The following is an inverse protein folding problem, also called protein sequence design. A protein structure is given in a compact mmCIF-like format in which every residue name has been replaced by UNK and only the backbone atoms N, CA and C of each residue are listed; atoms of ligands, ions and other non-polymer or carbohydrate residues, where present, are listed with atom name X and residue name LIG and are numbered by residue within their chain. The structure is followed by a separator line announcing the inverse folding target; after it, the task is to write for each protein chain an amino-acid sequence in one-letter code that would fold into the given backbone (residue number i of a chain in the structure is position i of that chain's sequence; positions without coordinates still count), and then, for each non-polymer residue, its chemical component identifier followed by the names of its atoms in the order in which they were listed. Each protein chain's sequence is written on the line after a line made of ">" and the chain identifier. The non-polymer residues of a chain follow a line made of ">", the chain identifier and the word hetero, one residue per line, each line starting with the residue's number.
data_IF_651958799184
#
_entry.id   IF_651958799184
#
_cell.length_a   1.000
_cell.length_b   1.000
_cell.length_c   1.000
_cell.angle_alpha   90.00
_cell.angle_beta   90.00
_cell.angle_gamma   90.00
#
_symmetry.space_group_name_H-M   'P 1'
#
loop_
_entity.id
_entity.type
_entity.pdbx_description
1 polymer ?
#
# COMPACT_ATOMS: atom_id res chain seq x y z
N UNK A 1 -28.97 -38.54 -54.97
CA UNK A 1 -28.34 -39.20 -54.48
C UNK A 1 -26.88 -38.79 -53.94
N UNK A 2 -25.78 -38.83 -55.16
CA UNK A 2 -24.59 -38.30 -55.22
C UNK A 2 -24.24 -36.50 -54.68
N UNK A 3 -25.66 -35.54 -54.77
CA UNK A 3 -25.41 -34.79 -53.50
C UNK A 3 -25.07 -34.48 -52.15
N UNK A 4 -27.00 -34.92 -51.76
CA UNK A 4 -27.41 -35.34 -50.61
C UNK A 4 -25.79 -36.59 -49.68
N UNK A 5 -25.66 -37.32 -50.44
CA UNK A 5 -23.91 -37.62 -49.77
C UNK A 5 -23.20 -37.38 -49.62
N UNK A 6 -22.55 -36.29 -50.66
CA UNK A 6 -21.98 -35.00 -50.19
C UNK A 6 -21.89 -34.02 -49.09
N UNK A 7 -22.87 -33.49 -48.90
CA UNK A 7 -23.59 -32.94 -48.14
C UNK A 7 -23.54 -33.11 -46.28
N UNK A 8 -24.25 -34.55 -46.39
CA UNK A 8 -23.88 -35.38 -45.55
C UNK A 8 -22.23 -35.49 -44.59
N UNK A 9 -21.49 -36.17 -45.78
CA UNK A 9 -19.66 -36.34 -45.73
C UNK A 9 -19.29 -34.81 -44.64
N UNK A 10 -19.55 -33.85 -45.85
CA UNK A 10 -19.43 -32.48 -45.22
C UNK A 10 -20.03 -31.97 -44.00
N UNK A 11 -20.84 -32.26 -43.96
CA UNK A 11 -21.89 -31.91 -42.49
C UNK A 11 -21.27 -33.21 -40.89
N UNK A 12 -20.36 -34.18 -41.20
CA UNK A 12 -19.79 -35.09 -40.63
C UNK A 12 -18.41 -34.98 -40.47
N UNK A 13 -17.78 -34.13 -41.14
CA UNK A 13 -16.59 -33.75 -41.13
C UNK A 13 -16.28 -32.32 -40.29
N UNK A 14 -17.70 -31.43 -40.48
CA UNK A 14 -17.65 -30.37 -39.83
C UNK A 14 -18.38 -30.66 -38.36
N UNK A 15 -18.93 -31.56 -37.80
CA UNK A 15 -19.16 -32.27 -36.51
C UNK A 15 -17.90 -32.71 -35.64
N UNK A 16 -16.92 -33.75 -36.11
CA UNK A 16 -15.75 -34.05 -36.02
C UNK A 16 -14.81 -32.92 -35.29
N UNK A 17 -14.58 -32.09 -36.34
CA UNK A 17 -13.53 -30.96 -35.75
C UNK A 17 -14.29 -30.19 -34.79
N UNK A 18 -15.65 -29.91 -34.68
CA UNK A 18 -16.09 -28.99 -33.23
C UNK A 18 -16.54 -30.15 -32.19
N UNK A 19 -16.29 -31.40 -32.36
CA UNK A 19 -16.26 -32.10 -30.91
C UNK A 19 -15.48 -32.53 -30.00
N UNK A 20 -14.20 -31.92 -30.70
CA UNK A 20 -12.80 -32.47 -30.38
C UNK A 20 -12.17 -31.17 -29.20
N UNK A 21 -13.11 -30.55 -29.10
CA UNK A 21 -12.54 -28.63 -27.96
C UNK A 21 -12.54 -29.37 -26.57
N UNK A 22 -11.25 -29.95 -25.95
CA UNK A 22 -11.11 -29.84 -25.00
C UNK A 22 -11.41 -28.53 -23.70
N UNK A 23 -12.41 -28.10 -23.26
CA UNK A 23 -12.46 -27.21 -22.37
C UNK A 23 -11.62 -26.83 -20.83
N UNK A 24 -10.80 -27.71 -20.72
CA UNK A 24 -9.59 -27.83 -19.65
C UNK A 24 -8.53 -27.55 -20.18
N UNK A 25 -8.24 -26.99 -21.25
CA UNK A 25 -7.20 -26.21 -22.20
C UNK A 25 -6.84 -25.33 -22.54
N UNK A 26 -6.04 -24.76 -22.98
CA UNK A 26 -5.78 -22.97 -23.74
C UNK A 26 -6.45 -23.75 -25.32
N UNK A 27 -7.21 -22.67 -25.86
CA UNK A 27 -7.72 -23.24 -27.30
C UNK A 27 -6.42 -22.82 -27.97
N UNK A 28 -6.75 -23.54 -29.28
CA UNK A 28 -5.69 -23.38 -30.36
C UNK A 28 -5.76 -21.62 -31.06
N UNK A 29 -4.53 -21.08 -31.52
CA UNK A 29 -4.25 -19.93 -31.86
C UNK A 29 -3.97 -19.92 -33.30
N UNK A 30 -4.78 -18.87 -34.10
CA UNK A 30 -4.69 -18.69 -35.79
C UNK A 30 -3.53 -17.76 -36.22
N UNK A 31 -2.99 -17.91 -36.41
CA UNK A 31 -1.72 -16.86 -37.05
C UNK A 31 -0.90 -16.44 -35.57
N UNK A 32 -0.37 -16.81 -34.39
CA UNK A 32 0.00 -16.33 -33.48
C UNK A 32 1.04 -15.51 -33.23
N UNK A 33 1.30 -14.57 -34.35
CA UNK A 33 2.20 -13.71 -34.63
C UNK A 33 2.27 -12.68 -33.98
N UNK A 34 3.48 -12.28 -33.21
CA UNK A 34 3.35 -11.45 -31.67
C UNK A 34 2.53 -11.52 -29.99
N UNK A 35 1.69 -12.74 -30.17
CA UNK A 35 0.76 -12.84 -29.07
C UNK A 35 1.29 -13.35 -27.68
N UNK A 36 3.01 -13.85 -27.86
CA UNK A 36 3.91 -14.19 -26.93
C UNK A 36 5.16 -12.55 -27.49
N UNK A 37 5.23 -11.83 -26.13
CA UNK A 37 6.67 -10.91 -26.73
C UNK A 37 7.69 -11.59 -26.52
N UNK A 38 8.86 -10.50 -27.75
CA UNK A 38 10.21 -10.99 -27.76
C UNK A 38 10.73 -10.37 -26.88
N UNK A 39 10.38 -9.64 -25.77
CA UNK A 39 11.11 -9.39 -24.60
C UNK A 39 10.55 -9.96 -23.51
N UNK A 40 11.48 -10.06 -22.41
CA UNK A 40 11.25 -10.64 -21.25
C UNK A 40 10.54 -9.54 -20.41
N UNK A 41 9.27 -10.45 -20.09
CA UNK A 41 8.36 -10.27 -19.03
C UNK A 41 8.61 -10.02 -17.25
N UNK A 42 8.52 -9.12 -16.45
CA UNK A 42 8.33 -9.41 -15.08
C UNK A 42 8.33 -10.15 -14.75
N UNK A 43 7.39 -11.52 -14.55
CA UNK A 43 7.26 -12.83 -14.62
C UNK A 43 7.66 -13.60 -15.16
N UNK A 44 8.21 -13.61 -16.56
CA UNK A 44 8.31 -14.77 -16.93
C UNK A 44 9.11 -15.79 -16.34
N UNK A 45 9.43 -16.72 -17.16
CA UNK A 45 10.27 -17.72 -16.77
C UNK A 45 11.13 -18.21 -17.95
N UNK A 46 12.36 -17.91 -17.75
CA UNK A 46 13.35 -18.14 -18.82
C UNK A 46 14.67 -18.86 -18.51
N UNK A 47 15.26 -19.38 -19.17
CA UNK A 47 16.64 -20.45 -19.13
C UNK A 47 17.91 -20.06 -18.93
N UNK A 48 17.79 -18.55 -19.44
CA UNK A 48 19.12 -17.72 -19.05
C UNK A 48 19.27 -17.56 -17.51
N UNK A 49 18.01 -17.18 -16.48
CA UNK A 49 18.60 -16.69 -15.15
C UNK A 49 18.24 -17.85 -14.81
N UNK A 50 18.97 -17.61 -13.35
CA UNK A 50 19.15 -18.36 -11.99
C UNK A 50 17.63 -18.42 -11.57
N UNK A 51 17.52 -20.30 -11.31
CA UNK A 51 15.86 -20.77 -11.43
C UNK A 51 14.53 -20.27 -12.11
N UNK A 52 15.17 -19.88 -13.76
CA UNK A 52 14.29 -19.55 -14.29
C UNK A 52 13.50 -18.14 -14.26
N UNK A 53 13.86 -17.88 -13.02
CA UNK A 53 12.92 -16.47 -12.75
C UNK A 53 13.79 -14.88 -13.18
N UNK A 54 12.79 -14.10 -14.14
CA UNK A 54 13.29 -13.43 -14.62
C UNK A 54 13.50 -11.99 -13.81
N UNK A 55 12.73 -11.74 -12.18
CA UNK A 55 12.63 -10.69 -11.41
C UNK A 55 14.02 -10.77 -10.47
N UNK A 56 14.87 -10.75 -11.44
CA UNK A 56 16.49 -11.18 -10.25
C UNK A 56 16.41 -9.93 -8.79
N UNK A 57 16.93 -9.93 -7.79
CA UNK A 57 17.67 -9.09 -6.89
C UNK A 57 18.18 -8.08 -7.52
N UNK A 58 18.07 -6.85 -6.61
CA UNK A 58 19.26 -5.68 -7.49
C UNK A 58 20.56 -5.95 -6.57
N UNK A 59 21.59 -4.90 -7.13
CA UNK A 59 22.77 -5.44 -6.38
C UNK A 59 22.38 -5.14 -4.72
N UNK A 60 23.34 -5.53 -3.83
CA UNK A 60 23.15 -5.23 -2.84
C UNK A 60 23.81 -4.22 -2.13
N UNK A 61 23.27 -2.67 -1.47
CA UNK A 61 22.99 -1.40 -1.28
C UNK A 61 23.01 -0.25 -2.17
N UNK A 62 22.43 -1.27 -3.36
CA UNK A 62 21.71 0.19 -4.08
C UNK A 62 20.46 0.78 -3.81
N UNK A 63 20.65 2.26 -4.34
CA UNK A 63 19.50 3.19 -4.09
C UNK A 63 18.93 3.55 -5.42
N UNK A 64 17.39 3.20 -5.51
CA UNK A 64 16.83 3.89 -6.43
C UNK A 64 16.61 5.18 -6.73
N UNK A 65 16.84 5.81 -7.66
CA UNK A 65 16.52 7.59 -7.09
C UNK A 65 14.79 7.79 -6.84
N UNK A 66 15.04 8.61 -5.91
CA UNK A 66 13.15 9.08 -5.10
C UNK A 66 13.06 8.02 -4.57
N UNK A 67 13.47 7.18 -3.96
CA UNK A 67 13.32 6.52 -2.95
C UNK A 67 14.74 6.92 -1.81
N UNK A 68 14.61 7.22 -0.42
CA UNK A 68 15.19 6.96 1.00
C UNK A 68 15.24 5.55 1.53
N UNK A 69 16.54 4.91 1.91
CA UNK A 69 16.68 4.08 3.29
C UNK A 69 15.59 4.12 4.14
N UNK A 70 15.23 3.45 5.12
CA UNK A 70 14.55 3.66 6.47
C UNK A 70 15.76 3.76 7.53
N UNK A 71 15.91 4.83 8.12
CA UNK A 71 16.86 5.16 8.99
C UNK A 71 17.36 4.43 10.68
N UNK A 72 16.51 3.44 11.03
CA UNK A 72 16.19 2.83 12.09
C UNK A 72 16.35 1.28 11.60
N UNK A 73 17.42 0.72 12.37
CA UNK A 73 17.52 -1.15 12.03
C UNK A 73 16.30 -1.65 12.62
N UNK A 74 16.36 -3.02 12.46
CA UNK A 74 15.43 -3.78 12.90
C UNK A 74 15.61 -4.40 14.09
N UNK A 75 16.03 -3.85 15.51
CA UNK A 75 17.04 -3.54 16.82
C UNK A 75 15.50 -3.40 17.70
N UNK A 76 15.76 -3.86 19.33
CA UNK A 76 14.79 -3.49 20.08
C UNK A 76 15.13 -1.81 20.01
N UNK A 77 16.17 -1.53 20.04
CA UNK A 77 17.13 -0.31 20.40
C UNK A 77 16.46 0.70 18.83
N UNK A 78 16.63 0.29 18.36
CA UNK A 78 15.91 0.74 16.75
C UNK A 78 14.26 1.16 16.95
N UNK A 79 13.67 0.23 17.12
CA UNK A 79 12.36 0.23 17.57
C UNK A 79 11.66 1.03 19.07
N UNK A 80 12.39 1.31 19.89
CA UNK A 80 12.34 2.24 20.80
C UNK A 80 12.53 3.43 20.65
N UNK A 81 13.61 3.95 19.66
CA UNK A 81 14.07 5.22 18.84
C UNK A 81 12.79 5.61 18.05
N UNK A 82 12.77 4.45 17.13
CA UNK A 82 11.62 4.87 16.24
C UNK A 82 10.43 5.64 17.23
N UNK A 83 9.58 4.84 18.44
CA UNK A 83 8.72 5.29 18.72
C UNK A 83 8.70 6.40 19.71
N UNK A 84 9.95 7.24 19.77
CA UNK A 84 10.20 8.27 20.40
C UNK A 84 10.02 9.33 19.19
N UNK A 85 11.69 9.26 18.39
CA UNK A 85 11.69 10.33 17.78
C UNK A 85 10.93 10.37 16.56
N UNK A 86 10.54 9.35 16.05
CA UNK A 86 10.28 9.29 14.51
C UNK A 86 8.58 9.82 14.41
N UNK A 87 7.99 10.12 13.43
CA UNK A 87 6.62 11.28 13.02
C UNK A 87 6.49 11.34 11.86
N UNK A 88 4.73 10.95 12.23
CA UNK A 88 4.18 11.03 10.64
C UNK A 88 4.44 12.23 10.03
N UNK A 89 4.87 12.04 9.09
CA UNK A 89 5.56 13.83 8.11
C UNK A 89 3.80 13.67 7.32
N UNK A 90 3.23 13.30 7.20
CA UNK A 90 1.72 13.83 6.19
C UNK A 90 1.12 14.23 7.23
N UNK A 91 0.44 15.44 6.58
CA UNK A 91 -0.93 16.08 7.19
C UNK A 91 -1.86 15.47 7.11
N UNK A 92 -2.74 15.75 8.41
CA UNK A 92 -4.44 15.24 8.67
C UNK A 92 -5.11 15.35 8.01
N UNK A 93 -5.30 14.75 6.44
CA UNK A 93 -6.50 15.34 5.65
C UNK A 93 -7.38 13.83 5.19
N UNK A 94 -8.69 14.39 4.66
CA UNK A 94 -10.15 13.67 4.61
C UNK A 94 -9.35 12.48 3.87
N UNK A 95 -8.48 13.28 2.56
CA UNK A 95 -7.97 11.81 1.82
C UNK A 95 -6.85 11.04 2.18
N UNK A 96 -6.28 11.06 3.01
CA UNK A 96 -5.27 10.46 3.94
C UNK A 96 -5.81 9.49 5.01
N UNK A 97 -6.77 9.92 6.20
CA UNK A 97 -7.44 9.60 6.40
C UNK A 97 -8.17 8.15 6.00
N UNK A 98 -9.60 8.54 4.60
CA UNK A 98 -9.95 8.05 4.05
C UNK A 98 -8.94 6.41 3.11
N UNK A 99 -7.98 6.89 2.49
CA UNK A 99 -6.87 6.14 1.99
C UNK A 99 -6.64 5.13 3.18
N UNK A 100 -5.92 5.56 4.33
CA UNK A 100 -5.48 4.38 5.18
C UNK A 100 -6.42 3.90 5.74
N UNK A 101 -7.90 3.83 6.20
CA UNK A 101 -8.88 2.97 6.41
C UNK A 101 -9.22 1.95 5.17
N UNK A 102 -8.90 2.42 3.90
CA UNK A 102 -9.48 1.25 2.96
C UNK A 102 -8.41 0.46 3.22
N UNK A 103 -6.95 0.93 3.23
CA UNK A 103 -5.89 -0.18 3.00
C UNK A 103 -5.51 -0.95 4.49
N UNK A 104 -6.07 -0.40 5.45
CA UNK A 104 -5.98 -0.71 6.93
C UNK A 104 -7.17 -2.22 6.49
N UNK A 105 -8.38 -2.02 6.06
CA UNK A 105 -9.41 -3.13 6.01
C UNK A 105 -8.51 -4.19 4.86
N UNK A 106 -7.61 -3.71 4.03
CA UNK A 106 -7.00 -4.58 2.96
C UNK A 106 -6.28 -5.46 3.43
N UNK A 107 -4.87 -5.10 4.44
CA UNK A 107 -3.99 -5.53 5.04
C UNK A 107 -4.08 -6.24 6.36
N UNK A 108 -4.98 -5.29 7.18
CA UNK A 108 -4.58 -5.28 8.73
C UNK A 108 -6.10 -5.83 9.46
N UNK A 109 -6.90 -5.63 8.88
CA UNK A 109 -8.12 -5.97 9.95
C UNK A 109 -8.63 -7.40 9.56
N UNK A 110 -7.85 -7.87 8.80
CA UNK A 110 -8.17 -9.51 8.57
C UNK A 110 -7.86 -10.21 9.93
N UNK A 111 -6.18 -9.56 10.73
CA UNK A 111 -6.08 -9.89 11.91
C UNK A 111 -6.69 -9.02 13.11
N UNK A 112 -6.41 -7.56 12.82
CA UNK A 112 -6.86 -7.00 14.38
C UNK A 112 -8.44 -6.56 13.95
N UNK A 113 -8.87 -6.80 13.11
CA UNK A 113 -10.16 -6.33 12.94
C UNK A 113 -10.88 -5.12 13.19
N UNK A 114 -11.97 -4.69 12.22
CA UNK A 114 -11.91 -3.51 11.90
C UNK A 114 -12.27 -2.08 13.16
N UNK A 115 -12.13 -2.64 14.21
CA UNK A 115 -12.16 -1.43 15.32
C UNK A 115 -10.64 -1.69 15.62
N UNK A 116 -10.16 -2.39 15.24
CA UNK A 116 -8.81 -2.58 16.26
C UNK A 116 -8.52 -3.48 17.41
N UNK A 117 -9.48 -3.94 18.21
CA UNK A 117 -9.76 -4.65 18.88
C UNK A 117 -9.08 -5.93 19.05
N UNK A 118 -8.44 -6.88 18.10
CA UNK A 118 -7.74 -8.05 17.97
C UNK A 118 -8.51 -8.76 17.61
N UNK A 119 -9.52 -8.45 17.22
CA UNK A 119 -10.62 -9.57 17.05
C UNK A 119 -11.04 -9.82 15.48
N UNK A 120 -10.18 -9.98 14.57
CA UNK A 120 -10.52 -10.07 12.76
C UNK A 120 -10.74 -11.25 12.45
N UNK A 121 -11.17 -11.48 11.66
CA UNK A 121 -11.80 -13.03 10.71
C UNK A 121 -10.71 -14.20 11.41
N UNK A 122 -10.12 -14.08 11.10
CA UNK A 122 -8.77 -15.06 11.44
C UNK A 122 -8.16 -15.40 13.26
N UNK A 123 -8.45 -14.69 14.30
CA UNK A 123 -8.56 -14.69 15.50
C UNK A 123 -9.99 -15.45 15.73
N UNK A 124 -11.67 -14.93 15.25
CA UNK A 124 -12.84 -15.36 15.02
C UNK A 124 -12.63 -16.93 14.71
N UNK A 125 -11.92 -17.24 13.79
CA UNK A 125 -11.79 -18.34 13.04
C UNK A 125 -10.74 -19.40 14.14
N UNK A 126 -9.94 -18.93 14.95
CA UNK A 126 -8.89 -19.71 15.73
C UNK A 126 -7.99 -19.95 15.31
N UNK A 127 -7.38 -19.19 14.04
CA UNK A 127 -6.50 -19.26 13.52
C UNK A 127 -5.12 -18.47 14.22
N UNK A 128 -5.38 -17.83 14.45
CA UNK A 128 -4.32 -16.66 15.15
C UNK A 128 -4.45 -16.48 16.42
N UNK A 129 -4.45 -16.90 17.75
CA UNK A 129 -5.02 -16.21 19.00
C UNK A 129 -3.79 -15.23 19.06
N UNK A 130 -4.33 -14.61 20.27
CA UNK A 130 -3.69 -13.10 21.05
C UNK A 130 -3.19 -12.41 20.82
N UNK A 131 -4.04 -11.84 19.38
CA UNK A 131 -3.98 -10.87 19.02
C UNK A 131 -4.37 -9.71 19.79
N UNK A 132 -3.45 -8.51 20.08
CA UNK A 132 -3.66 -7.48 20.85
C UNK A 132 -4.69 -6.30 20.49
N UNK A 133 -5.80 -5.83 21.33
CA UNK A 133 -6.41 -4.57 20.84
C UNK A 133 -5.38 -3.52 20.99
N UNK A 134 -5.33 -2.51 20.68
CA UNK A 134 -4.80 -1.68 20.29
C UNK A 134 -4.90 -0.35 21.43
N UNK A 135 -6.12 -0.65 22.27
CA UNK A 135 -6.31 -0.47 23.81
C UNK A 135 -5.30 -0.87 25.15
N UNK A 136 -5.03 -2.08 24.48
CA UNK A 136 -4.65 -3.34 25.46
C UNK A 136 -3.41 -2.35 26.67
N UNK A 137 -3.50 -2.50 27.76
CA UNK A 137 -2.94 -2.31 28.83
C UNK A 137 -1.72 -2.75 28.77
N UNK A 138 -0.10 -1.98 28.98
CA UNK A 138 0.88 -2.00 29.45
C UNK A 138 1.34 -2.11 27.90
N UNK A 139 0.68 -1.66 26.88
CA UNK A 139 1.36 -1.35 25.32
C UNK A 139 1.40 -0.11 25.16
N UNK A 140 2.33 0.54 24.61
CA UNK A 140 2.81 2.21 24.37
C UNK A 140 2.70 1.79 22.79
N UNK A 141 1.47 2.12 22.02
CA UNK A 141 1.65 2.38 20.32
C UNK A 141 1.49 3.79 20.17
N UNK A 142 2.75 4.34 19.79
CA UNK A 142 3.10 5.52 19.24
C UNK A 142 3.10 5.62 17.55
N UNK A 143 2.97 6.50 16.70
CA UNK A 143 2.83 6.60 14.76
C UNK A 143 4.58 6.26 14.67
N UNK A 144 5.45 6.41 15.01
CA UNK A 144 6.58 5.68 14.72
C UNK A 144 6.87 4.60 14.93
N UNK A 145 6.05 3.76 15.83
CA UNK A 145 6.06 2.34 16.49
C UNK A 145 5.18 1.66 15.41
N UNK A 146 4.12 2.45 15.07
CA UNK A 146 3.27 1.75 14.32
C UNK A 146 4.09 1.43 12.61
N UNK A 147 4.52 2.43 12.26
CA UNK A 147 5.22 2.73 11.16
C UNK A 147 6.90 1.35 11.00
N UNK A 148 7.48 1.30 12.17
CA UNK A 148 8.64 0.44 12.13
C UNK A 148 7.76 -0.93 12.35
N UNK A 149 6.73 -1.64 12.95
CA UNK A 149 6.40 -2.66 12.99
C UNK A 149 5.74 -3.09 11.39
N UNK A 150 5.16 -2.17 10.38
CA UNK A 150 4.66 -1.91 9.40
C UNK A 150 5.73 -2.28 8.43
N UNK A 151 7.41 -1.53 8.45
CA UNK A 151 8.77 -1.99 7.99
C UNK A 151 8.93 -3.50 8.32
N UNK A 152 9.45 -4.00 9.81
CA UNK A 152 9.88 -5.06 9.97
C UNK A 152 9.22 -6.40 10.20
N UNK A 153 8.10 -5.88 11.03
CA UNK A 153 7.16 -7.27 11.81
C UNK A 153 7.48 -6.98 13.14
N UNK A 154 7.12 -7.31 14.03
CA UNK A 154 7.22 -7.79 15.41
C UNK A 154 6.27 -9.11 15.68
N UNK A 155 7.36 -10.08 16.29
CA UNK A 155 7.42 -11.24 16.83
C UNK A 155 6.53 -11.96 15.49
N UNK A 156 5.49 -12.52 15.44
CA UNK A 156 4.31 -13.11 14.87
C UNK A 156 4.31 -12.63 13.84
N UNK A 157 3.78 -10.94 13.46
CA UNK A 157 3.35 -10.08 12.74
C UNK A 157 4.63 -9.99 11.43
N UNK A 158 4.66 -10.60 10.35
CA UNK A 158 5.39 -10.25 9.34
C UNK A 158 5.66 -8.58 8.43
N UNK A 159 6.65 -8.49 7.75
CA UNK A 159 6.58 -7.22 7.17
C UNK A 159 5.47 -7.05 6.51
N UNK A 160 5.60 -5.61 6.15
CA UNK A 160 4.48 -5.10 4.90
C UNK A 160 5.39 -4.13 4.20
N UNK A 161 6.43 -3.87 4.03
CA UNK A 161 7.39 -3.28 3.20
C UNK A 161 6.84 -3.29 1.87
N UNK A 162 7.42 -4.59 1.43
CA UNK A 162 6.98 -4.95 0.16
C UNK A 162 5.23 -4.83 -0.63
N UNK A 163 4.64 -4.44 0.09
CA UNK A 163 3.32 -4.54 -0.04
C UNK A 163 2.25 -3.40 -0.12
N UNK A 164 3.28 -2.59 0.38
CA UNK A 164 3.00 -0.80 0.96
C UNK A 164 3.84 0.09 0.50
N UNK A 165 3.77 1.35 0.19
CA UNK A 165 4.73 2.70 0.21
C UNK A 165 4.71 2.96 1.30
N UNK A 166 5.56 4.36 1.32
CA UNK A 166 6.17 4.95 2.42
C UNK A 166 5.06 5.97 3.01
N UNK A 167 4.14 6.35 1.63
CA UNK A 167 2.68 6.94 2.36
C UNK A 167 2.09 6.48 2.44
N UNK A 168 1.31 5.08 2.05
CA UNK A 168 0.56 4.80 2.49
C UNK A 168 0.63 3.37 3.81
N UNK A 169 2.03 3.62 4.47
CA UNK A 169 2.34 3.24 6.09
C UNK A 169 1.97 4.29 6.63
N UNK A 170 2.26 5.56 6.30
CA UNK A 170 1.87 6.64 7.27
C UNK A 170 0.55 6.86 7.03
N UNK A 171 -0.53 6.61 6.13
CA UNK A 171 -1.75 6.69 5.87
C UNK A 171 -2.44 6.08 6.90
N UNK A 172 -2.17 4.30 6.90
CA UNK A 172 -1.88 3.16 7.70
C UNK A 172 -2.13 3.84 9.47
N UNK A 173 -1.04 4.14 9.83
CA UNK A 173 -0.71 4.83 10.70
C UNK A 173 -1.13 5.66 11.44
N UNK A 174 -2.11 6.58 11.00
CA UNK A 174 -2.66 7.97 10.97
C UNK A 174 -4.40 6.80 11.65
N UNK A 175 -4.77 6.49 10.34
CA UNK A 175 -6.12 5.58 10.95
C UNK A 175 -5.85 4.25 12.18
N UNK A 176 -5.05 3.50 11.92
CA UNK A 176 -4.52 3.03 13.70
C UNK A 176 -4.21 3.82 14.61
N UNK A 177 -3.40 5.08 14.78
CA UNK A 177 -3.88 6.49 15.83
C UNK A 177 -5.26 6.77 16.02
N UNK A 178 -5.81 6.79 15.07
CA UNK A 178 -7.70 7.20 15.20
C UNK A 178 -8.50 5.72 16.31
N UNK A 179 -8.41 4.40 15.28
CA UNK A 179 -8.81 3.85 16.18
C UNK A 179 -8.32 2.93 17.59
N UNK A 180 -6.61 3.16 18.08
CA UNK A 180 -6.33 3.71 19.19
C UNK A 180 -7.30 4.36 20.03
N UNK A 181 -7.30 5.39 19.70
CA UNK A 181 -8.18 6.63 19.77
C UNK A 181 -9.64 6.68 20.40
N UNK A 182 -10.17 5.80 19.08
CA UNK A 182 -11.59 5.67 19.71
C UNK A 182 -12.09 4.44 20.56
N UNK A 183 -10.92 3.40 20.66
CA UNK A 183 -11.31 2.90 21.79
C UNK A 183 -10.55 3.26 23.11
N UNK A 184 -10.25 4.18 23.17
CA UNK A 184 -9.92 4.63 24.65
C UNK A 184 -10.51 5.81 25.00
N UNK A 185 -11.70 6.22 23.73
CA UNK A 185 -12.57 7.79 23.63
C UNK A 185 -11.65 8.89 24.42
N UNK A 186 -10.71 8.78 23.44
CA UNK A 186 -9.16 10.29 23.19
C UNK A 186 -10.21 10.75 21.70
N UNK A 187 -9.64 11.55 21.52
CA UNK A 187 -10.19 12.61 20.00
C UNK A 187 -9.46 11.71 19.32
N UNK A 188 -10.43 11.91 17.99
CA UNK A 188 -9.72 11.45 16.66
C UNK A 188 -8.87 12.74 16.23
N UNK A 189 -8.31 12.47 15.17
CA UNK A 189 -7.65 13.02 14.39
C UNK A 189 -8.50 13.52 13.25
N UNK A 190 -8.64 15.29 13.46
CA UNK A 190 -9.70 15.85 12.35
C UNK A 190 -8.68 15.79 11.48
N UNK A 191 -9.23 16.12 10.27
CA UNK A 191 -8.71 16.64 9.03
C UNK A 191 -8.56 18.27 9.42
N UNK A 192 -7.15 18.84 9.34
CA UNK A 192 -6.94 20.33 8.83
C UNK A 192 -7.82 21.03 8.34
N UNK A 193 -8.70 21.92 8.90
CA UNK A 193 -9.44 22.46 7.99
C UNK A 193 -8.68 23.60 7.24
N UNK A 194 -9.25 24.11 6.38
CA UNK A 194 -8.25 25.32 5.65
C UNK A 194 -8.50 26.46 6.47
N UNK A 195 -9.44 26.78 7.38
CA UNK A 195 -9.78 28.03 8.23
C UNK A 195 -8.56 27.68 9.01
N UNK A 196 -8.32 26.36 9.30
CA UNK A 196 -7.08 26.83 10.26
C UNK A 196 -5.64 26.85 9.63
N UNK A 197 -5.39 26.86 8.63
CA UNK A 197 -4.16 26.92 8.42
C UNK A 197 -4.49 28.65 7.91
N UNK A 198 -5.36 29.13 7.49
CA UNK A 198 -5.63 30.59 7.88
C UNK A 198 -5.49 31.68 9.06
N UNK A 199 -5.84 30.85 9.88
CA UNK A 199 -5.73 31.37 11.20
C UNK A 199 -4.35 31.44 11.20
N UNK A 200 -3.55 30.10 11.81
CA UNK A 200 -2.28 29.92 12.06
C UNK A 200 -1.41 31.24 11.27
N UNK A 201 -1.28 31.25 9.91
CA UNK A 201 -0.83 32.85 8.81
C UNK A 201 -1.33 33.88 9.43
N UNK A 202 -2.29 33.98 10.03
CA UNK A 202 -2.68 35.16 10.64
C UNK A 202 -2.37 35.64 11.78
N UNK A 203 -1.96 34.68 12.61
CA UNK A 203 -1.62 34.78 14.51
C UNK A 203 0.31 34.48 13.94
N UNK A 204 0.67 34.50 13.01
CA UNK A 204 2.23 34.39 12.16
C UNK A 204 2.19 35.94 11.79
N UNK A 205 1.63 36.49 11.29
CA UNK A 205 1.25 37.93 10.60
C UNK A 205 0.64 39.01 12.09
N UNK A 206 0.32 38.73 12.75
CA UNK A 206 0.11 39.77 13.79
C UNK A 206 0.74 39.02 15.07
N UNK A 207 1.70 38.42 14.73
CA UNK A 207 3.77 38.62 15.83
C UNK A 207 4.50 39.28 15.05
N UNK A 208 4.21 39.42 14.07
CA UNK A 208 5.43 39.66 12.89
C UNK A 208 5.50 41.34 12.98
N UNK A 209 4.11 42.01 13.56
CA UNK A 209 4.31 43.84 13.57
C UNK A 209 4.39 44.14 14.77
N UNK A 210 5.27 43.93 15.65
CA UNK A 210 5.94 44.66 16.81
C UNK A 210 7.44 44.89 16.11
N UNK A 211 8.20 44.33 15.15
CA UNK A 211 9.46 44.24 15.01
C UNK A 211 9.97 44.07 13.58
N UNK A 212 9.50 44.84 12.48
CA UNK A 212 10.63 45.30 12.01
C UNK A 212 10.49 45.84 10.72
N UNK A 213 11.14 47.06 9.37
CA UNK A 213 10.94 47.76 9.03
C UNK A 213 10.41 46.76 7.42
N UNK A 214 9.42 47.72 6.44
CA UNK A 214 8.68 46.90 5.49
C UNK A 214 9.97 46.72 4.39
N UNK A 215 9.85 45.61 3.85
CA UNK A 215 10.54 45.39 2.94
C UNK A 215 9.66 45.68 1.17
N UNK A 216 9.61 46.55 0.51
CA UNK A 216 8.61 46.91 -0.46
C UNK A 216 8.99 45.75 -1.56
N UNK A 217 7.91 45.23 -1.73
CA UNK A 217 7.50 44.55 -2.66
C UNK A 217 8.05 44.77 -4.13
N UNK A 218 8.77 44.73 -5.04
CA UNK A 218 8.96 45.00 -6.07
C UNK A 218 8.61 44.56 -6.99
N UNK A 219 7.23 45.09 -7.66
CA UNK A 219 6.58 44.76 -8.81
C UNK A 219 7.23 44.69 -9.88
N UNK A 220 7.76 43.65 -10.56
CA UNK A 220 7.77 43.60 -11.89
C UNK A 220 6.85 43.87 -12.84
N UNK A 221 6.52 45.14 -13.07
CA UNK A 221 5.56 45.30 -14.43
C UNK A 221 6.21 44.66 -15.65
N UNK A 222 5.13 44.27 -16.58
CA UNK A 222 5.49 43.79 -17.75
C UNK A 222 6.25 45.08 -18.46
N UNK A 223 7.06 44.69 -19.59
CA UNK A 223 7.39 45.13 -20.75
C UNK A 223 8.01 44.30 -21.70
N UNK A 224 6.59 44.32 -22.82
CA UNK A 224 7.03 43.56 -24.45
C UNK A 224 7.72 42.43 -24.29
#
# INVERSE_FOLDING_TARGET
>A
MKKLINIALGAFVCLTVFSCADENKPNYQYMPNMYEPVGYETYGDYEIFENGQEAMLPAEGSIPRGWQPYDYENTTEGLELAKVELKNPLEVTEENLAAGAQLYTIYCAVCHGDAGDGNGILMQREKFLGIPSYAAEGRVITEGGVYHVQMYGLNTMGSYASQTSEKERWQITQHVMNLKAALKGEPLQEPVSKDSLTNMVEVLNENTTEDTTPLEVETLEETN
#
